data_IF_404884153805
#
_entry.id   IF_404884153805
#
_cell.length_a   1.000
_cell.length_b   1.000
_cell.length_c   1.000
_cell.angle_alpha   90.00
_cell.angle_beta   90.00
_cell.angle_gamma   90.00
#
_symmetry.space_group_name_H-M   'P 1'
#
loop_
_entity.id
_entity.type
_entity.pdbx_description
1 polymer ?
#
# COMPACT_ATOMS: atom_id res chain seq x y z
N UNK A 1 4.70 25.25 13.98
CA UNK A 1 5.07 24.05 14.28
C UNK A 1 5.97 23.17 13.33
N UNK A 2 7.08 22.97 13.51
CA UNK A 2 7.68 22.25 12.97
C UNK A 2 6.99 20.62 12.88
N UNK A 3 7.09 20.39 11.93
CA UNK A 3 6.73 18.55 11.36
C UNK A 3 7.94 17.81 10.93
N UNK A 4 8.55 16.93 11.08
CA UNK A 4 9.34 15.76 10.64
C UNK A 4 8.18 15.16 10.01
N UNK A 5 8.58 14.39 8.55
CA UNK A 5 7.59 12.98 8.08
C UNK A 5 8.83 12.39 7.09
N UNK A 6 8.04 10.86 7.13
CA UNK A 6 9.29 10.33 6.62
C UNK A 6 8.70 9.21 5.71
N UNK A 7 8.41 8.96 4.17
CA UNK A 7 8.11 7.97 3.75
C UNK A 7 9.18 7.68 2.66
N UNK A 8 9.24 5.89 2.56
CA UNK A 8 10.11 4.86 1.95
C UNK A 8 9.58 4.44 0.87
N UNK A 9 8.53 4.47 0.89
CA UNK A 9 7.81 3.65 -0.75
C UNK A 9 6.99 4.88 -1.12
N UNK A 10 6.62 4.08 -2.86
CA UNK A 10 5.75 5.10 -3.62
C UNK A 10 4.23 5.31 -2.81
N UNK A 11 3.84 4.00 -2.42
CA UNK A 11 2.42 3.99 -1.44
C UNK A 11 2.82 4.94 -0.48
N UNK A 12 3.51 4.79 0.60
CA UNK A 12 3.76 5.62 1.43
C UNK A 12 4.02 7.36 1.43
N UNK A 13 4.33 7.67 -0.20
CA UNK A 13 4.36 8.80 -0.23
C UNK A 13 2.78 9.56 -0.79
N UNK A 14 2.55 8.39 -2.04
CA UNK A 14 1.22 8.87 -2.12
C UNK A 14 -0.12 9.12 -1.04
N UNK A 15 0.09 8.42 -0.12
CA UNK A 15 -0.50 8.22 1.42
C UNK A 15 -0.21 9.89 2.18
N UNK A 16 1.61 9.60 2.10
CA UNK A 16 1.27 11.28 2.74
C UNK A 16 1.12 12.37 2.41
N UNK A 17 1.20 12.58 0.91
CA UNK A 17 0.94 13.85 -0.10
C UNK A 17 -0.35 14.16 0.58
N UNK A 18 -1.79 12.98 0.98
CA UNK A 18 -2.75 13.58 1.54
C UNK A 18 -2.86 14.19 2.80
N UNK A 19 -2.21 13.50 3.77
CA UNK A 19 -1.68 13.86 4.82
C UNK A 19 -1.01 15.34 5.04
N UNK A 20 -0.46 15.47 3.90
CA UNK A 20 0.52 17.06 4.16
C UNK A 20 -0.34 18.30 3.77
N UNK A 21 -0.94 17.68 2.87
CA UNK A 21 -1.84 18.52 2.21
C UNK A 21 -2.87 18.97 3.08
N UNK A 22 -3.17 18.13 4.48
CA UNK A 22 -4.63 18.14 5.13
C UNK A 22 -3.44 19.36 6.28
N UNK A 23 -2.77 18.50 6.42
CA UNK A 23 -1.78 19.59 7.70
C UNK A 23 -1.59 20.79 7.34
N UNK A 24 -1.36 21.43 6.09
CA UNK A 24 -0.85 22.53 5.37
C UNK A 24 -2.56 23.51 5.25
N UNK A 25 -3.21 22.83 4.99
CA UNK A 25 -4.40 23.30 4.63
C UNK A 25 -5.22 23.71 6.55
N UNK A 26 -5.43 22.71 7.45
CA UNK A 26 -5.40 23.58 8.85
C UNK A 26 -4.58 23.92 9.20
N UNK A 27 -2.99 24.37 9.56
CA UNK A 27 -2.13 25.30 9.60
C UNK A 27 -1.25 25.72 8.87
N UNK A 28 -1.82 26.62 7.98
CA UNK A 28 -0.76 27.38 7.56
C UNK A 28 1.24 27.58 6.94
N UNK A 29 1.28 27.92 8.19
CA UNK A 29 2.18 28.33 8.94
C UNK A 29 3.25 26.94 9.38
N UNK A 30 2.61 25.85 9.28
CA UNK A 30 3.57 24.64 9.84
C UNK A 30 4.62 24.22 8.56
N UNK A 31 5.78 24.31 9.29
CA UNK A 31 6.76 23.77 8.66
C UNK A 31 7.08 22.33 8.55
N UNK A 32 6.62 21.35 7.12
CA UNK A 32 6.82 20.01 6.40
C UNK A 32 7.94 19.91 5.98
N UNK A 33 9.23 19.00 6.13
CA UNK A 33 10.32 18.74 6.28
C UNK A 33 10.49 17.14 6.21
N UNK A 34 11.74 16.41 5.17
CA UNK A 34 11.57 14.90 5.65
C UNK A 34 12.44 14.42 4.39
N UNK A 35 12.06 12.82 4.61
CA UNK A 35 11.99 11.73 3.84
C UNK A 35 10.82 11.80 3.09
N UNK A 36 10.85 12.32 1.51
CA UNK A 36 9.76 12.59 1.21
C UNK A 36 10.08 12.47 -0.50
N UNK A 37 8.84 11.51 -1.61
CA UNK A 37 9.00 11.64 -3.08
C UNK A 37 7.97 12.72 -3.65
N UNK A 38 7.93 12.64 -5.08
CA UNK A 38 7.41 13.72 -5.79
C UNK A 38 5.85 13.91 -5.61
N UNK A 39 5.14 13.30 -4.81
CA UNK A 39 3.73 13.48 -4.75
C UNK A 39 3.89 14.26 -3.08
N UNK A 40 4.45 13.96 -2.13
CA UNK A 40 4.31 14.94 -1.16
C UNK A 40 5.12 15.87 -1.00
N UNK A 41 6.30 15.81 -1.79
CA UNK A 41 6.86 17.32 -2.02
C UNK A 41 5.90 18.13 -2.96
N UNK A 42 5.00 18.14 -3.62
CA UNK A 42 4.07 18.56 -4.57
C UNK A 42 2.64 19.26 -3.98
N UNK A 43 2.79 18.75 -2.50
CA UNK A 43 2.12 19.13 -1.52
C UNK A 43 2.48 20.22 -0.48
N UNK A 44 4.07 20.71 -0.60
CA UNK A 44 4.52 21.33 -0.18
C UNK A 44 5.78 20.74 1.09
N UNK A 45 5.35 19.81 0.86
CA UNK A 45 6.90 18.63 1.65
C UNK A 45 8.12 19.34 1.68
N UNK A 46 9.21 20.20 2.41
CA UNK A 46 10.28 20.50 2.13
C UNK A 46 11.20 19.09 1.97
N UNK A 47 11.74 18.74 0.96
CA UNK A 47 12.38 17.12 0.79
C UNK A 47 13.81 17.33 1.30
N UNK A 48 14.03 17.08 2.10
CA UNK A 48 15.54 16.84 2.59
C UNK A 48 16.31 15.70 1.89
N UNK A 49 15.66 14.56 2.07
CA UNK A 49 15.98 13.23 1.56
C UNK A 49 15.19 12.58 0.28
N UNK A 50 15.57 12.86 -0.88
CA UNK A 50 14.73 11.50 -1.45
C UNK A 50 14.92 10.19 -0.96
N UNK A 51 12.93 9.81 -1.22
CA UNK A 51 13.11 8.47 -1.24
C UNK A 51 13.37 7.01 -1.95
N UNK A 52 13.79 7.66 -3.44
CA UNK A 52 14.64 6.61 -4.02
C UNK A 52 15.82 5.81 -3.34
N UNK A 53 16.28 6.77 -2.50
CA UNK A 53 17.63 5.52 -1.61
C UNK A 53 16.87 4.79 -0.36
N UNK A 54 15.68 5.05 -0.01
CA UNK A 54 15.12 3.90 0.54
C UNK A 54 14.03 3.15 -0.33
N UNK A 55 13.75 3.25 -1.21
CA UNK A 55 13.03 2.55 -2.18
C UNK A 55 13.99 1.41 -2.65
N UNK A 56 13.36 0.18 -2.20
CA UNK A 56 14.00 -1.45 -2.35
C UNK A 56 13.35 -2.38 -2.72
N UNK A 57 13.56 -3.01 -3.96
CA UNK A 57 12.36 -3.93 -4.66
C UNK A 57 13.36 -5.04 -4.59
N UNK A 58 12.85 -6.18 -3.55
CA UNK A 58 13.29 -7.50 -3.83
C UNK A 58 14.59 -8.01 -2.62
N UNK A 59 14.38 -9.30 -2.36
CA UNK A 59 15.42 -9.40 -1.05
C UNK A 59 16.79 -9.24 -1.61
N UNK A 60 17.46 -9.89 -2.69
CA UNK A 60 18.72 -9.24 -2.78
C UNK A 60 19.21 -8.61 -2.86
N UNK A 61 18.29 -6.99 -3.45
CA UNK A 61 18.44 -5.87 -3.54
C UNK A 61 18.42 -5.17 -2.27
N UNK A 62 17.10 -5.24 -1.34
CA UNK A 62 18.02 -4.99 0.33
C UNK A 62 18.67 -5.61 0.42
N UNK A 63 19.50 -7.01 0.59
CA UNK A 63 21.00 -7.17 0.88
C UNK A 63 21.99 -6.21 0.75
N UNK A 64 21.50 -5.59 -0.69
CA UNK A 64 23.28 -5.05 -1.11
C UNK A 64 22.85 -3.79 -0.99
N UNK A 65 22.09 -3.01 -0.59
CA UNK A 65 21.43 -1.39 -0.03
C UNK A 65 21.40 -0.99 1.49
N UNK A 66 21.63 -2.62 2.27
CA UNK A 66 21.44 -2.27 3.47
C UNK A 66 22.51 -1.88 4.32
N UNK A 67 23.62 -1.20 3.94
CA UNK A 67 24.39 -0.10 4.08
C UNK A 67 24.04 0.98 4.36
N UNK A 68 23.71 1.61 3.31
CA UNK A 68 23.22 2.70 2.73
C UNK A 68 21.91 3.46 3.27
N UNK A 69 20.84 2.24 3.31
CA UNK A 69 19.39 2.70 4.51
C UNK A 69 20.13 2.97 6.02
N UNK A 70 20.88 2.32 6.47
CA UNK A 70 21.42 1.86 8.00
C UNK A 70 21.88 3.46 7.68
N UNK A 71 22.71 3.85 6.66
CA UNK A 71 23.25 5.50 6.96
C UNK A 71 22.23 5.95 7.20
N UNK A 72 21.38 6.20 5.90
CA UNK A 72 19.76 7.51 5.71
C UNK A 72 19.10 7.47 7.30
N UNK A 73 19.02 6.61 7.82
CA UNK A 73 18.55 5.97 9.29
C UNK A 73 18.92 6.86 10.07
N UNK A 74 20.76 6.73 10.10
CA UNK A 74 21.25 7.51 10.89
C UNK A 74 21.26 8.95 11.17
N UNK A 75 21.33 9.25 9.73
CA UNK A 75 21.07 10.56 9.38
C UNK A 75 19.64 11.53 9.56
N UNK A 76 18.79 10.79 9.43
CA UNK A 76 17.53 11.10 9.62
C UNK A 76 17.52 11.28 11.30
N UNK A 77 17.98 10.17 12.11
CA UNK A 77 17.89 10.22 13.42
C UNK A 77 18.93 11.42 13.72
N UNK A 78 19.72 11.55 13.31
CA UNK A 78 21.01 12.71 13.93
C UNK A 78 20.24 13.78 13.84
N UNK A 79 19.63 14.12 12.37
CA UNK A 79 19.18 15.82 12.10
C UNK A 79 18.33 16.17 13.32
N UNK A 80 17.35 15.23 13.13
CA UNK A 80 16.44 15.03 13.88
C UNK A 80 16.36 15.32 15.77
N UNK A 81 17.24 15.36 16.28
CA UNK A 81 17.71 14.75 17.80
C UNK A 81 18.53 16.11 17.93
N UNK A 82 19.21 16.53 16.90
CA UNK A 82 19.32 18.17 16.71
C UNK A 82 18.79 19.34 16.56
N UNK A 83 17.47 19.33 15.59
CA UNK A 83 16.76 20.13 15.34
C UNK A 83 15.68 20.23 15.96
N UNK A 84 14.94 19.13 16.77
CA UNK A 84 14.13 19.43 17.50
C UNK A 84 12.41 19.84 17.04
N UNK A 85 12.40 18.80 16.11
CA UNK A 85 10.66 19.25 15.88
C UNK A 85 9.67 18.75 17.26
N UNK A 86 8.57 19.37 16.53
CA UNK A 86 7.72 19.29 17.46
C UNK A 86 7.03 17.74 17.34
N UNK A 87 6.97 17.53 16.28
CA UNK A 87 6.60 15.76 15.86
C UNK A 87 7.17 15.39 14.87
N UNK A 88 7.50 13.82 14.52
CA UNK A 88 8.08 12.85 14.06
C UNK A 88 6.84 11.93 13.17
N UNK A 89 6.07 12.22 12.03
CA UNK A 89 5.67 11.59 11.56
C UNK A 89 6.20 10.15 10.61
N UNK A 90 6.25 8.83 11.05
CA UNK A 90 6.73 7.65 10.04
C UNK A 90 5.26 7.50 9.25
N UNK A 91 5.24 6.92 8.15
CA UNK A 91 4.24 7.00 7.22
C UNK A 91 5.13 5.73 6.37
N UNK A 92 4.00 4.48 6.49
CA UNK A 92 4.27 3.49 5.98
C UNK A 92 5.35 2.74 6.86
N UNK A 93 6.15 1.24 5.58
CA UNK A 93 7.24 0.99 5.96
C UNK A 93 7.81 1.11 7.34
N UNK A 94 7.09 0.16 7.98
CA UNK A 94 7.15 -0.25 9.28
C UNK A 94 8.82 -0.40 9.87
N UNK A 95 9.22 -1.77 8.79
CA UNK A 95 10.46 -2.00 9.53
C UNK A 95 11.88 -0.92 8.79
N UNK A 96 11.72 0.35 8.22
CA UNK A 96 11.91 1.24 8.29
C UNK A 96 11.98 2.51 9.14
N UNK A 97 10.64 3.03 9.28
CA UNK A 97 9.98 3.90 10.03
C UNK A 97 10.37 3.96 11.83
N UNK A 98 9.96 2.52 12.33
CA UNK A 98 9.46 2.53 13.68
C UNK A 98 11.47 2.32 14.42
N UNK A 99 12.19 2.22 13.50
CA UNK A 99 14.12 2.25 14.32
C UNK A 99 13.94 3.48 14.21
N UNK A 100 13.80 4.76 13.10
CA UNK A 100 13.95 5.90 13.55
C UNK A 100 12.67 6.75 14.68
N UNK A 101 11.70 6.55 14.32
CA UNK A 101 10.75 6.60 15.66
C UNK A 101 11.20 6.39 16.84
N UNK A 102 11.39 5.11 17.09
CA UNK A 102 12.26 4.63 18.36
C UNK A 102 13.11 5.16 19.00
N UNK A 103 13.98 5.70 18.20
CA UNK A 103 15.45 6.36 18.66
C UNK A 103 14.82 7.65 18.74
N UNK A 104 14.11 8.55 18.09
CA UNK A 104 13.49 9.96 18.05
C UNK A 104 12.62 9.70 19.39
N UNK A 105 11.94 9.13 19.62
CA UNK A 105 11.35 8.90 21.28
C UNK A 105 12.12 8.73 22.10
N UNK A 106 13.03 8.31 22.08
CA UNK A 106 13.64 7.96 23.32
C UNK A 106 15.02 9.33 23.38
N UNK A 107 14.63 10.52 22.49
CA UNK A 107 15.41 11.62 22.64
C UNK A 107 14.14 13.02 22.89
N UNK A 108 12.95 12.03 23.37
CA UNK A 108 11.83 13.13 24.07
C UNK A 108 11.10 13.82 23.00
N UNK A 109 11.33 13.60 21.26
CA UNK A 109 10.22 13.88 20.05
C UNK A 109 9.28 13.21 19.95
N UNK A 110 7.89 13.59 20.16
CA UNK A 110 7.05 12.97 19.82
C UNK A 110 7.05 12.30 18.59
N UNK A 111 6.26 10.93 18.37
CA UNK A 111 6.24 9.81 17.26
C UNK A 111 4.66 9.49 17.15
N UNK A 112 4.76 9.66 15.97
CA UNK A 112 3.42 8.97 15.05
C UNK A 112 3.46 8.37 13.82
N UNK A 113 3.02 7.23 13.62
CA UNK A 113 3.22 6.32 13.17
C UNK A 113 1.37 6.38 11.89
N UNK A 114 2.04 6.75 10.96
CA UNK A 114 0.82 6.40 9.88
C UNK A 114 0.18 5.63 8.89
N UNK A 115 -0.58 4.73 9.02
CA UNK A 115 -0.70 3.30 8.47
C UNK A 115 -0.24 2.22 8.95
N UNK A 116 -1.49 2.01 9.88
CA UNK A 116 -0.87 0.67 10.97
C UNK A 116 -0.22 -0.48 9.73
N UNK A 117 0.41 -1.55 10.19
CA UNK A 117 1.00 -2.78 10.01
C UNK A 117 0.17 -3.48 10.01
N UNK A 118 -0.61 -4.60 9.51
CA UNK A 118 -1.21 -5.82 9.56
C UNK A 118 -1.37 -6.73 10.85
N UNK A 119 -0.75 -6.05 11.70
CA UNK A 119 -0.35 -6.97 12.81
C UNK A 119 -1.88 -7.77 14.10
N UNK A 120 -2.94 -7.24 13.43
CA UNK A 120 -4.13 -7.82 13.82
C UNK A 120 -4.38 -8.91 13.08
N UNK A 121 -3.98 -8.96 11.64
CA UNK A 121 -3.81 -10.47 11.05
C UNK A 121 -3.20 -11.25 11.58
N UNK A 122 -1.60 -10.92 11.71
CA UNK A 122 -0.58 -11.70 11.79
C UNK A 122 0.49 -11.01 12.61
N UNK A 123 1.57 -11.90 13.02
CA UNK A 123 2.33 -11.16 14.26
C UNK A 123 2.07 -10.10 15.59
N UNK A 124 0.97 -10.07 15.48
CA UNK A 124 0.48 -9.28 17.22
C UNK A 124 1.56 -9.36 17.91
N UNK A 125 2.44 -10.32 18.31
CA UNK A 125 3.50 -9.81 19.29
C UNK A 125 4.55 -8.68 18.53
N UNK A 126 4.36 -8.24 17.23
CA UNK A 126 4.87 -6.63 17.03
C UNK A 126 4.30 -5.91 17.91
N UNK A 127 3.44 -6.10 18.15
CA UNK A 127 2.75 -4.86 19.24
C UNK A 127 3.66 -4.06 20.08
N UNK A 128 4.88 -4.60 20.95
CA UNK A 128 5.33 -4.17 22.05
C UNK A 128 6.53 -3.37 21.22
N UNK A 129 7.24 -3.83 20.10
CA UNK A 129 8.12 -3.30 19.19
C UNK A 129 7.05 -1.65 18.82
N UNK A 130 5.83 -1.50 18.46
CA UNK A 130 5.46 -0.57 17.81
C UNK A 130 4.89 0.75 19.11
N UNK A 131 4.55 -0.04 20.63
CA UNK A 131 4.05 0.89 21.82
C UNK A 131 6.06 1.18 21.89
N UNK A 132 6.77 0.53 22.10
CA UNK A 132 8.22 1.21 22.07
C UNK A 132 8.88 2.64 21.11
N UNK A 133 8.33 2.21 19.70
CA UNK A 133 8.43 3.22 18.89
C UNK A 133 7.60 4.80 18.21
N UNK A 134 6.01 4.12 18.62
CA UNK A 134 5.17 5.48 18.60
C UNK A 134 4.71 5.86 19.46
N UNK A 135 3.91 6.81 19.45
CA UNK A 135 3.19 7.54 21.06
C UNK A 135 1.69 7.22 20.52
N UNK A 136 1.57 7.29 19.16
CA UNK A 136 0.56 7.60 18.72
C UNK A 136 0.34 6.68 17.05
N UNK A 137 -1.03 5.76 17.06
CA UNK A 137 -0.72 5.08 15.64
C UNK A 137 -2.32 6.35 14.73
N UNK A 138 -1.89 6.07 13.48
CA UNK A 138 -3.25 6.54 12.43
C UNK A 138 -3.49 5.54 11.76
N UNK A 139 -4.55 5.24 12.14
CA UNK A 139 -4.98 3.77 11.02
C UNK A 139 -5.95 4.15 10.37
N UNK A 140 -5.91 3.45 8.79
CA UNK A 140 -7.02 3.39 7.72
C UNK A 140 -8.42 2.67 8.19
N UNK A 141 -8.41 1.91 8.96
CA UNK A 141 -9.66 1.33 8.97
C UNK A 141 -10.36 1.36 10.27
N UNK A 142 -11.86 1.20 10.68
CA UNK A 142 -11.87 1.33 12.00
C UNK A 142 -11.49 0.33 13.20
N UNK A 143 -11.48 -0.96 11.94
CA UNK A 143 -11.46 -2.31 13.22
C UNK A 143 -10.17 -2.70 13.76
N UNK A 144 -9.15 -1.65 13.23
CA UNK A 144 -7.52 -1.92 13.86
C UNK A 144 -7.54 -0.84 14.62
N UNK A 145 -8.47 -0.23 15.68
CA UNK A 145 -8.53 0.94 16.77
C UNK A 145 -8.92 -0.03 18.11
N UNK A 146 -9.25 -1.40 17.98
CA UNK A 146 -9.66 -2.07 18.48
C UNK A 146 -8.83 -3.10 18.89
N UNK A 147 -7.85 -3.52 17.99
CA UNK A 147 -6.20 -4.02 18.16
C UNK A 147 -5.68 -3.44 19.13
N UNK A 148 -5.24 -1.92 18.83
CA UNK A 148 -4.79 -1.16 19.52
C UNK A 148 -4.94 -1.03 21.45
N UNK A 149 -5.92 -0.79 21.44
CA UNK A 149 -6.70 -0.25 22.31
C UNK A 149 -6.41 -1.58 23.47
N UNK A 150 -6.93 -2.65 22.77
CA UNK A 150 -6.85 -4.03 23.58
C UNK A 150 -5.46 -4.46 24.21
N UNK A 151 -4.61 -3.57 23.40
CA UNK A 151 -3.35 -3.65 24.29
C UNK A 151 -2.49 -2.46 24.67
N UNK A 152 -3.36 -1.46 24.91
CA UNK A 152 -3.12 -0.24 25.52
C UNK A 152 -1.94 0.79 24.78
N UNK A 153 -2.32 0.63 23.77
CA UNK A 153 -1.80 1.92 22.23
C UNK A 153 -2.51 2.76 22.09
N UNK A 154 -1.86 4.07 22.23
CA UNK A 154 -2.63 5.44 21.81
C UNK A 154 -3.51 4.69 20.04
N UNK A 155 -4.60 4.83 19.55
CA UNK A 155 -4.80 4.50 18.55
C UNK A 155 -5.68 6.08 17.79
N UNK A 156 -5.93 6.43 16.43
CA UNK A 156 -6.66 6.99 15.86
C UNK A 156 -7.33 6.91 14.58
N UNK A 157 -8.59 6.10 13.93
CA UNK A 157 -8.93 6.26 12.86
C UNK A 157 -9.08 7.51 11.97
N UNK A 158 -8.26 7.74 11.35
CA UNK A 158 -8.65 8.43 10.19
C UNK A 158 -8.84 8.52 8.89
N UNK A 159 -9.37 7.56 8.86
CA UNK A 159 -9.92 7.16 6.95
C UNK A 159 -8.60 6.49 6.16
N UNK A 160 -9.48 6.22 4.55
CA UNK A 160 -8.51 6.39 3.78
C UNK A 160 -8.46 7.20 2.80
N UNK A 161 -7.16 7.65 2.30
CA UNK A 161 -7.49 8.69 1.18
C UNK A 161 -8.13 8.78 0.08
N UNK A 162 -7.89 7.48 -0.62
CA UNK A 162 -8.30 6.72 -1.85
C UNK A 162 -10.22 7.20 -1.42
N UNK A 163 -10.67 7.59 -0.11
CA UNK A 163 -12.07 7.54 -0.42
C UNK A 163 -12.46 8.66 -0.87
N UNK A 164 -12.00 9.87 -0.54
CA UNK A 164 -12.01 11.00 -1.05
C UNK A 164 -12.05 10.85 -2.65
N UNK A 165 -10.97 10.23 -3.33
CA UNK A 165 -11.03 9.99 -4.59
C UNK A 165 -11.59 9.14 -5.46
N UNK A 166 -11.94 8.12 -5.29
CA UNK A 166 -12.33 6.93 -5.75
C UNK A 166 -14.11 7.40 -5.00
N UNK A 167 -15.18 7.39 -5.95
CA UNK A 167 -16.38 7.45 -5.85
C UNK A 167 -17.52 6.32 -6.39
N UNK A 168 -18.08 5.83 -5.46
CA UNK A 168 -19.04 4.84 -5.95
C UNK A 168 -19.51 4.88 -7.55
N UNK A 169 -20.08 3.83 -8.66
CA UNK A 169 -19.76 4.17 -9.64
C UNK A 169 -21.52 4.65 -9.73
N UNK A 170 -22.29 5.56 -10.41
CA UNK A 170 -23.59 6.25 -10.00
C UNK A 170 -24.34 4.90 -10.91
N UNK A 171 -23.77 4.45 -12.29
CA UNK A 171 -24.95 3.77 -13.08
C UNK A 171 -24.10 2.71 -13.40
N UNK A 172 -24.07 1.74 -13.54
CA UNK A 172 -23.50 0.31 -14.42
C UNK A 172 -24.86 -0.10 -15.77
N UNK A 173 -23.66 -0.51 -16.64
CA UNK A 173 -24.26 -1.12 -18.10
C UNK A 173 -23.99 -1.56 -17.79
N UNK A 174 -24.33 -3.38 -18.30
CA UNK A 174 -23.96 -4.41 -18.15
C UNK A 174 -23.94 -4.46 -19.48
N UNK A 175 -22.46 -5.16 -19.70
CA UNK A 175 -21.78 -5.13 -21.11
C UNK A 175 -20.35 -6.64 -20.79
N UNK A 176 -20.56 -7.42 -20.13
CA UNK A 176 -20.31 -8.64 -19.71
C UNK A 176 -18.26 -8.70 -20.28
N UNK A 177 -18.13 -7.06 -19.65
CA UNK A 177 -16.67 -6.50 -19.43
C UNK A 177 -15.93 -7.42 -17.97
N UNK A 178 -15.19 -8.18 -17.85
CA UNK A 178 -14.34 -8.92 -17.14
C UNK A 178 -12.54 -8.11 -17.03
N UNK A 179 -12.34 -7.43 -15.97
CA UNK A 179 -11.16 -6.88 -16.05
C UNK A 179 -10.41 -7.47 -15.56
N UNK A 180 -9.10 -7.93 -15.60
CA UNK A 180 -8.41 -8.93 -15.01
C UNK A 180 -7.01 -8.11 -14.40
N UNK A 181 -6.21 -7.95 -12.94
CA UNK A 181 -5.52 -7.27 -12.74
C UNK A 181 -4.36 -8.24 -11.89
N UNK A 182 -3.76 -8.89 -12.09
CA UNK A 182 -2.89 -9.60 -12.29
C UNK A 182 -1.96 -9.34 -10.92
N UNK A 183 -1.79 -7.97 -10.38
CA UNK A 183 -0.96 -7.55 -9.44
C UNK A 183 -0.08 -6.60 -10.12
N UNK A 184 0.77 -6.00 -9.30
CA UNK A 184 1.90 -4.96 -9.65
C UNK A 184 2.97 -5.42 -9.43
N UNK A 185 3.36 -6.39 -8.81
CA UNK A 185 5.03 -7.14 -9.07
C UNK A 185 4.83 -7.72 -9.69
N UNK A 186 6.40 -8.20 -10.14
CA UNK A 186 6.65 -9.40 -11.41
C UNK A 186 6.87 -10.28 -10.88
N UNK A 187 6.48 -10.86 -9.55
CA UNK A 187 6.40 -12.35 -9.16
C UNK A 187 5.25 -12.60 -9.11
N UNK A 188 4.00 -11.46 -8.56
CA UNK A 188 2.66 -11.55 -8.80
C UNK A 188 2.07 -12.17 -9.99
N UNK A 189 2.46 -11.03 -11.09
CA UNK A 189 2.01 -11.26 -12.43
C UNK A 189 2.70 -12.29 -12.87
N UNK A 190 3.71 -12.69 -12.89
CA UNK A 190 4.56 -14.19 -13.28
C UNK A 190 3.33 -15.62 -12.99
N UNK A 191 3.24 -15.02 -11.56
CA UNK A 191 2.78 -16.56 -11.11
C UNK A 191 1.18 -16.41 -10.89
N UNK A 192 0.35 -15.58 -11.40
CA UNK A 192 -1.46 -15.09 -11.82
C UNK A 192 -1.61 -15.20 -13.00
N UNK A 193 -0.88 -14.36 -13.75
CA UNK A 193 -1.70 -14.88 -14.84
C UNK A 193 -1.39 -16.04 -15.84
N UNK A 194 -0.60 -16.94 -16.13
CA UNK A 194 -1.34 -17.82 -16.88
C UNK A 194 -2.06 -18.67 -15.92
N UNK A 195 -2.59 -18.64 -15.15
CA UNK A 195 -3.98 -19.32 -13.97
C UNK A 195 -5.19 -18.21 -14.67
N UNK A 196 -4.85 -17.12 -14.57
CA UNK A 196 -6.11 -16.27 -15.35
C UNK A 196 -6.07 -16.10 -16.43
N UNK A 197 -5.36 -16.22 -17.35
CA UNK A 197 -5.29 -17.31 -18.79
C UNK A 197 -5.89 -18.31 -18.87
N UNK A 198 -5.82 -19.39 -17.86
CA UNK A 198 -6.68 -20.43 -18.47
C UNK A 198 -7.87 -19.99 -17.54
N UNK A 199 -8.15 -19.65 -16.76
CA UNK A 199 -9.65 -19.45 -16.43
C UNK A 199 -10.42 -18.39 -17.19
N UNK A 200 -9.85 -17.38 -18.07
CA UNK A 200 -10.58 -16.74 -19.23
C UNK A 200 -10.69 -17.73 -20.08
N UNK A 201 -10.34 -19.06 -20.65
CA UNK A 201 -10.50 -19.77 -21.71
C UNK A 201 -11.63 -20.46 -20.97
N UNK A 202 -11.99 -21.05 -19.50
CA UNK A 202 -12.97 -21.71 -19.38
C UNK A 202 -13.85 -20.49 -19.44
N UNK A 203 -14.03 -19.08 -18.79
CA UNK A 203 -15.17 -18.48 -19.02
C UNK A 203 -15.58 -18.13 -20.61
N UNK A 204 -14.99 -18.51 -21.29
CA UNK A 204 -15.28 -17.86 -23.16
C UNK A 204 -15.90 -19.32 -23.12
N UNK A 205 -15.41 -20.32 -22.57
CA UNK A 205 -16.28 -21.63 -23.25
C UNK A 205 -17.86 -21.66 -22.76
N UNK A 206 -17.98 -21.18 -22.09
CA UNK A 206 -19.28 -20.91 -21.44
C UNK A 206 -20.30 -19.54 -21.79
N UNK A 207 -19.54 -18.56 -21.92
CA UNK A 207 -19.99 -17.45 -22.52
C UNK A 207 -19.20 -16.90 -23.80
N UNK A 208 -19.59 -16.79 -25.17
CA UNK A 208 -18.08 -16.43 -25.47
C UNK A 208 -18.43 -14.93 -25.78
N UNK A 209 -19.20 -14.62 -25.38
CA UNK A 209 -19.41 -12.87 -25.31
C UNK A 209 -18.69 -11.92 -24.81
N UNK A 210 -18.39 -12.63 -23.74
CA UNK A 210 -17.28 -12.06 -22.40
C UNK A 210 -16.63 -11.48 -23.17
N UNK A 211 -15.94 -10.52 -22.78
CA UNK A 211 -14.81 -9.14 -23.01
C UNK A 211 -14.13 -8.96 -21.87
N UNK A 212 -12.56 -9.24 -22.23
CA UNK A 212 -11.59 -9.47 -21.14
C UNK A 212 -10.76 -8.37 -21.81
N UNK A 213 -9.95 -7.21 -20.56
CA UNK A 213 -9.13 -6.84 -20.57
C UNK A 213 -8.00 -6.77 -19.36
N UNK A 214 -6.85 -7.05 -19.51
CA UNK A 214 -5.79 -6.85 -18.36
C UNK A 214 -5.49 -5.23 -17.81
N UNK A 215 -5.17 -5.16 -16.97
CA UNK A 215 -4.87 -3.47 -16.38
C UNK A 215 -3.56 -4.24 -15.79
N UNK A 216 -2.34 -2.75 -16.25
CA UNK A 216 -1.49 -3.09 -15.34
C UNK A 216 -0.87 -1.40 -14.89
N UNK A 217 -0.45 -1.82 -14.06
CA UNK A 217 0.30 -0.06 -13.14
C UNK A 217 1.12 0.34 -14.22
N UNK A 218 1.94 -0.11 -14.77
CA UNK A 218 2.76 0.38 -15.47
C UNK A 218 3.17 -0.38 -16.77
N UNK A 219 4.57 0.30 -17.06
CA UNK A 219 5.16 -0.56 -18.75
C UNK A 219 6.11 -1.99 -18.74
N UNK A 220 6.47 -1.63 -17.10
CA UNK A 220 7.57 -2.86 -16.73
C UNK A 220 7.71 -4.01 -17.62
N UNK A 221 6.11 -4.65 -17.40
CA UNK A 221 5.84 -5.71 -17.90
C UNK A 221 4.91 -6.35 -19.24
N UNK A 222 4.28 -4.90 -20.05
CA UNK A 222 3.85 -4.58 -20.95
C UNK A 222 3.74 -6.13 -21.84
N UNK A 223 5.46 -6.06 -22.62
CA UNK A 223 5.78 -6.67 -23.52
C UNK A 223 5.88 -8.43 -22.78
N UNK A 224 6.30 -8.59 -21.78
CA UNK A 224 5.93 -10.06 -21.57
C UNK A 224 4.60 -10.38 -20.99
N UNK A 225 3.82 -9.69 -21.09
CA UNK A 225 2.11 -9.71 -20.91
C UNK A 225 1.31 -10.00 -22.31
N UNK A 226 1.64 -9.30 -22.87
CA UNK A 226 1.81 -9.40 -24.92
C UNK A 226 2.10 -10.72 -25.35
N UNK A 227 2.98 -11.23 -24.56
CA UNK A 227 3.13 -12.26 -25.38
C UNK A 227 2.92 -13.74 -24.41
N UNK A 228 2.26 -13.85 -23.45
CA UNK A 228 1.68 -14.32 -22.59
C UNK A 228 0.29 -14.94 -23.29
N UNK A 229 -0.34 -13.58 -23.58
CA UNK A 229 -1.51 -13.06 -24.29
C UNK A 229 -1.38 -14.14 -25.71
N UNK A 230 -0.75 -13.87 -26.18
CA UNK A 230 -0.88 -14.04 -27.91
C UNK A 230 -1.72 -13.59 -28.25
N UNK A 231 -2.64 -14.89 -29.18
CA UNK A 231 -3.66 -14.69 -29.92
C UNK A 231 -4.76 -14.42 -29.52
N UNK A 232 -5.09 -14.94 -28.15
CA UNK A 232 -6.01 -14.36 -27.41
C UNK A 232 -6.44 -13.09 -27.32
N UNK A 233 -8.26 -12.60 -27.64
CA UNK A 233 -8.24 -11.39 -28.05
C UNK A 233 -8.43 -10.82 -26.70
N UNK A 234 -7.85 -10.32 -26.00
CA UNK A 234 -7.72 -9.82 -24.84
C UNK A 234 -6.86 -8.29 -24.60
N UNK A 235 -8.07 -7.36 -24.21
CA UNK A 235 -7.22 -5.74 -24.46
C UNK A 235 -6.35 -5.99 -23.69
N UNK A 236 -5.29 -4.77 -23.40
CA UNK A 236 -4.38 -4.36 -22.18
C UNK A 236 -4.44 -3.02 -21.91
N UNK A 237 -4.73 -2.51 -20.77
CA UNK A 237 -4.59 -1.37 -20.23
C UNK A 237 -3.72 -1.23 -19.32
N UNK A 238 -2.62 0.16 -19.27
CA UNK A 238 -1.73 0.76 -18.31
C UNK A 238 -2.01 1.70 -17.79
N UNK A 239 -2.31 2.30 -16.73
CA UNK A 239 -1.92 3.08 -15.65
C UNK A 239 -3.69 4.10 -15.51
N UNK A 240 -4.23 2.90 -15.55
CA UNK A 240 -5.70 3.52 -15.97
C UNK A 240 -6.95 2.90 -15.35
N UNK A 241 -6.30 2.06 -13.91
CA UNK A 241 -7.26 0.73 -13.41
C UNK A 241 -8.32 1.52 -12.81
N UNK A 242 -8.41 2.35 -12.17
CA UNK A 242 -10.00 3.30 -11.53
C UNK A 242 -10.78 3.21 -13.25
N UNK A 243 -10.73 3.93 -13.86
CA UNK A 243 -11.38 4.29 -15.34
C UNK A 243 -12.07 3.08 -15.77
N UNK A 244 -11.30 1.13 -15.78
CA UNK A 244 -10.74 0.12 -16.07
C UNK A 244 -12.21 -0.18 -15.47
N UNK A 245 -11.65 -0.92 -13.91
CA UNK A 245 -12.59 -1.00 -12.79
C UNK A 245 -14.44 -0.15 -12.89
N UNK A 246 -14.00 0.94 -13.05
CA UNK A 246 -15.57 1.59 -13.25
C UNK A 246 -16.71 0.99 -14.00
N UNK A 247 -15.84 0.82 -15.64
CA UNK A 247 -17.04 0.11 -16.65
C UNK A 247 -16.83 -1.29 -16.78
N UNK A 248 -16.18 -1.90 -15.52
CA UNK A 248 -16.32 -3.34 -15.91
C UNK A 248 -17.24 -3.72 -15.05
N UNK A 249 -17.91 -5.57 -15.11
CA UNK A 249 -19.01 -5.87 -14.67
C UNK A 249 -18.62 -7.02 -13.51
N UNK A 250 -17.42 -7.43 -13.81
CA UNK A 250 -17.00 -8.38 -12.47
C UNK A 250 -15.15 -7.97 -12.55
N UNK A 251 -14.42 -8.18 -11.83
CA UNK A 251 -12.82 -7.77 -11.39
C UNK A 251 -12.69 -9.19 -11.05
N UNK A 252 -11.36 -9.64 -11.72
CA UNK A 252 -10.45 -10.85 -11.23
C UNK A 252 -9.08 -10.16 -10.78
N UNK A 253 -9.19 -9.85 -9.43
CA UNK A 253 -8.14 -9.13 -8.85
C UNK A 253 -7.22 -9.64 -7.94
N UNK A 254 -5.52 -9.76 -8.23
CA UNK A 254 -4.83 -9.99 -7.10
C UNK A 254 -5.25 -9.69 -5.13
N UNK A 255 -4.71 -10.28 -4.64
CA UNK A 255 -4.67 -9.90 -3.01
C UNK A 255 -4.09 -8.56 -3.08
N UNK A 256 -4.45 -7.46 -2.53
CA UNK A 256 -3.68 -6.19 -2.20
C UNK A 256 -4.52 -4.72 -2.19
N UNK A 257 -3.84 -3.93 -2.57
CA UNK A 257 -4.22 -2.71 -2.23
C UNK A 257 -5.54 -2.80 -2.94
N UNK A 258 -5.23 -2.71 -3.88
CA UNK A 258 -6.28 -2.27 -5.70
C UNK A 258 -7.99 -3.37 -5.58
N UNK A 259 -8.02 -4.22 -4.13
CA UNK A 259 -8.84 -5.17 -3.84
C UNK A 259 -9.93 -4.14 -2.82
N UNK A 260 -9.46 -2.87 -2.25
CA UNK A 260 -9.58 -1.67 -1.46
C UNK A 260 -10.62 -0.71 -2.77
N UNK A 261 -9.60 -0.89 -3.85
CA UNK A 261 -10.39 0.38 -4.91
C UNK A 261 -11.00 -0.01 -5.54
N UNK A 262 -11.37 -1.37 -6.36
CA UNK A 262 -12.55 -1.98 -6.48
C UNK A 262 -13.54 -1.96 -5.95
N UNK A 263 -13.93 -2.01 -3.98
CA UNK A 263 -14.63 -2.43 -3.49
C UNK A 263 -15.26 -0.69 -3.11
N UNK A 264 -14.83 0.12 -2.91
CA UNK A 264 -14.86 1.66 -3.16
C UNK A 264 -15.34 2.19 -4.02
N UNK A 265 -15.37 1.85 -5.34
CA UNK A 265 -16.00 1.99 -6.82
C UNK A 265 -17.73 1.27 -6.58
N UNK A 266 -17.44 -0.14 -5.71
CA UNK A 266 -18.56 -1.13 -5.87
C UNK A 266 -19.15 -1.87 -7.51
N UNK A 267 -17.89 -2.41 -7.38
CA UNK A 267 -17.55 -3.67 -8.97
C UNK A 267 -17.47 -5.13 -8.19
N UNK A 268 -18.20 -5.99 -8.15
CA UNK A 268 -17.98 -6.79 -7.90
C UNK A 268 -16.92 -7.37 -8.45
N UNK A 269 -16.17 -8.49 -7.53
CA UNK A 269 -14.88 -9.29 -7.67
C UNK A 269 -14.77 -10.57 -7.18
N UNK A 270 -13.63 -11.02 -7.91
CA UNK A 270 -13.22 -12.70 -7.13
C UNK A 270 -11.73 -11.93 -7.03
N UNK A 271 -11.45 -12.24 -5.78
CA UNK A 271 -10.09 -12.24 -4.90
C UNK A 271 -9.11 -13.58 -5.36
N UNK A 272 -7.84 -13.31 -6.17
CA UNK A 272 -7.18 -14.50 -6.14
C UNK A 272 -5.65 -14.18 -5.56
N UNK A 273 -5.11 -15.54 -5.24
CA UNK A 273 -4.03 -14.96 -4.49
C UNK A 273 -3.12 -16.63 -4.62
N UNK A 274 -1.74 -16.31 -5.26
CA UNK A 274 -0.55 -17.14 -5.16
C UNK A 274 0.70 -17.14 -4.53
N UNK A 275 0.92 -18.06 -4.03
CA UNK A 275 2.47 -18.01 -2.76
C UNK A 275 2.49 -19.52 -3.13
N UNK A 276 4.22 -19.39 -2.93
CA UNK A 276 4.94 -20.74 -2.98
C UNK A 276 4.73 -21.49 -1.56
N UNK A 277 4.76 -22.86 -2.32
CA UNK A 277 4.02 -23.97 -1.27
C UNK A 277 5.07 -23.90 0.66
N UNK A 278 5.95 -23.49 0.38
CA UNK A 278 6.98 -23.77 1.15
C UNK A 278 6.49 -22.14 2.11
N UNK A 279 6.08 -21.06 1.70
CA UNK A 279 5.89 -19.78 2.23
C UNK A 279 4.23 -20.01 2.58
N UNK A 280 3.26 -20.75 1.56
CA UNK A 280 1.95 -21.33 2.27
C UNK A 280 1.88 -22.22 3.91
N UNK A 281 2.98 -23.22 3.76
CA UNK A 281 2.62 -23.68 4.89
C UNK A 281 3.19 -22.75 6.42
N UNK A 282 3.84 -21.48 6.08
CA UNK A 282 4.38 -20.74 7.18
C UNK A 282 3.15 -19.45 7.31
N UNK A 283 2.86 -19.28 6.08
CA UNK A 283 1.78 -18.18 6.17
C UNK A 283 0.39 -18.94 6.75
N UNK A 284 0.11 -20.57 6.54
CA UNK A 284 -1.30 -20.41 7.17
C UNK A 284 -1.29 -20.79 8.07
N UNK A 285 -0.04 -20.85 9.23
CA UNK A 285 0.33 -21.95 10.54
C UNK A 285 0.14 -20.05 11.38
N UNK A 286 0.48 -19.00 10.66
CA UNK A 286 0.51 -17.47 11.41
C UNK A 286 -0.52 -16.22 11.21
N UNK A 287 -1.51 -16.32 10.17
CA UNK A 287 -2.42 -15.79 9.72
C UNK A 287 -3.66 -16.65 11.10
N UNK A 288 -3.94 -15.27 11.69
CA UNK A 288 -5.48 -15.31 12.65
C UNK A 288 -6.82 -15.02 11.99
N UNK A 289 -6.78 -14.90 10.33
CA UNK A 289 -7.82 -14.32 9.90
C UNK A 289 -7.92 -15.43 8.88
N UNK A 290 -9.01 -15.59 8.72
CA UNK A 290 -9.86 -16.62 7.52
C UNK A 290 -9.94 -16.29 5.93
N UNK A 291 -9.26 -15.00 5.85
CA UNK A 291 -9.54 -14.08 4.85
C UNK A 291 -8.32 -13.05 4.37
N UNK A 292 -8.19 -13.58 3.14
CA UNK A 292 -7.01 -13.10 2.24
C UNK A 292 -7.15 -11.48 1.72
N UNK A 293 -8.30 -11.04 1.69
CA UNK A 293 -8.49 -9.81 0.97
C UNK A 293 -8.63 -8.40 2.45
N UNK A 294 -8.91 -7.57 2.10
CA UNK A 294 -9.14 -6.17 2.71
C UNK A 294 -10.46 -6.35 3.17
N UNK A 295 -11.30 -6.28 1.57
CA UNK A 295 -12.88 -6.11 1.93
C UNK A 295 -13.33 -7.51 2.55
N UNK A 296 -13.01 -8.57 2.40
CA UNK A 296 -13.85 -9.76 3.83
C UNK A 296 -13.34 -9.13 5.19
N UNK A 297 -12.43 -8.47 5.25
CA UNK A 297 -12.14 -7.76 6.91
C UNK A 297 -13.13 -6.65 7.62
N UNK A 298 -13.48 -6.16 6.57
CA UNK A 298 -13.74 -4.69 6.75
C UNK A 298 -15.38 -4.92 6.72
#
# INVERSE_FOLDING_TARGET
>A
MKIAISAAETSGDLIGAALVKSLIELNPDCQIEGLAGEMMSGEGCHRLWNMDHANVMGFSEVLKKLPSLLKLRSSIVTHYTNSKPDVFIGVDSPDFNFKIERKLKQNGIKTVHFISPSVWAWRSNRITKIKASTDLMLCLFPFEIDFYEKHGQKALFVGHPLAEILKPRKQHIPGKRVLLMPGSREAEIKSLLPEILTSVKLMREQDPELIFRISLANNDFKGWVESQIGEQNIDLSIGDAHTQITISDLVIVASGTATLEVAMIGVPMIVIYKISGPSYQIVKRLLKTDYVSLPNVI
#
